data_IF_380009474315
#
_entry.id   IF_380009474315
#
_cell.length_a   1.000
_cell.length_b   1.000
_cell.length_c   1.000
_cell.angle_alpha   90.00
_cell.angle_beta   90.00
_cell.angle_gamma   90.00
#
_symmetry.space_group_name_H-M   'P 1'
#
loop_
_entity.id
_entity.type
_entity.pdbx_description
1 polymer ?
#
# COMPACT_ATOMS: atom_id res chain seq x y z
N UNK A 1 44.90 -18.14 -15.98
CA UNK A 1 43.90 -16.99 -16.65
C UNK A 1 43.17 -16.36 -15.92
N UNK A 2 43.61 -15.20 -15.40
CA UNK A 2 43.00 -14.27 -14.12
C UNK A 2 41.73 -13.51 -15.23
N UNK A 3 40.55 -13.98 -14.14
CA UNK A 3 39.23 -13.23 -14.23
C UNK A 3 39.61 -11.64 -13.26
N UNK A 4 39.47 -10.60 -14.05
CA UNK A 4 39.53 -8.86 -13.46
C UNK A 4 38.13 -8.85 -13.47
N UNK A 5 37.67 -8.67 -11.87
CA UNK A 5 37.43 -6.35 -11.51
C UNK A 5 36.23 -6.42 -11.95
N UNK A 6 35.34 -7.26 -11.04
CA UNK A 6 34.10 -6.55 -10.62
C UNK A 6 34.34 -5.49 -9.53
N UNK A 7 33.83 -4.27 -10.74
CA UNK A 7 33.92 -2.91 -10.24
C UNK A 7 32.37 -2.50 -9.27
N UNK A 8 32.97 -2.07 -8.23
CA UNK A 8 31.82 -1.81 -7.17
C UNK A 8 31.56 0.14 -7.30
N UNK A 9 30.39 0.16 -8.12
CA UNK A 9 30.00 1.73 -8.10
C UNK A 9 30.41 2.00 -6.58
N UNK A 10 30.93 3.51 -6.27
CA UNK A 10 30.57 3.94 -5.23
C UNK A 10 29.21 5.25 -5.78
N UNK A 11 28.21 5.24 -5.12
CA UNK A 11 27.27 6.02 -4.79
C UNK A 11 27.25 6.48 -3.86
N UNK A 12 28.24 7.81 -4.01
CA UNK A 12 28.36 9.26 -3.05
C UNK A 12 26.47 9.81 -2.59
N UNK A 13 25.77 9.39 -2.17
CA UNK A 13 24.65 10.35 -1.51
C UNK A 13 24.87 10.97 -0.14
N UNK A 14 25.02 12.40 -0.17
CA UNK A 14 25.48 12.82 1.37
C UNK A 14 24.45 12.52 2.31
N UNK A 15 23.14 12.06 2.13
CA UNK A 15 21.92 11.64 3.13
C UNK A 15 22.43 10.44 3.37
N UNK A 16 23.38 9.18 2.94
CA UNK A 16 23.35 7.85 3.19
C UNK A 16 24.29 7.51 4.56
N UNK A 17 25.15 8.84 4.53
CA UNK A 17 25.93 8.23 5.47
C UNK A 17 25.80 7.86 7.02
N UNK A 18 24.45 7.40 7.73
CA UNK A 18 24.54 7.25 9.06
C UNK A 18 23.03 6.06 9.26
N UNK A 19 22.67 5.47 7.99
CA UNK A 19 21.81 4.21 8.19
C UNK A 19 22.12 3.11 7.47
N UNK A 20 23.14 2.44 7.41
CA UNK A 20 23.18 1.28 6.94
C UNK A 20 23.73 0.25 7.89
N UNK A 21 23.70 0.54 9.48
CA UNK A 21 23.18 -0.57 10.48
C UNK A 21 22.01 -1.21 10.17
N UNK A 22 22.02 -1.62 8.90
CA UNK A 22 20.47 -2.41 8.82
C UNK A 22 21.00 -3.54 9.81
N UNK A 23 20.62 -3.45 10.85
CA UNK A 23 20.08 -4.45 11.52
C UNK A 23 19.15 -5.48 10.93
N UNK A 24 19.29 -6.78 10.43
CA UNK A 24 18.89 -7.58 9.94
C UNK A 24 17.46 -7.58 10.10
N UNK A 25 16.47 -7.16 9.18
CA UNK A 25 15.04 -6.90 9.37
C UNK A 25 14.71 -8.19 10.35
N UNK A 26 14.30 -8.35 11.14
CA UNK A 26 13.97 -9.51 11.86
C UNK A 26 11.93 -9.24 11.25
N UNK A 27 11.36 -10.15 10.68
CA UNK A 27 10.50 -9.74 10.42
C UNK A 27 9.25 -9.83 11.19
N UNK A 28 8.02 -8.70 11.08
CA UNK A 28 7.82 -8.35 12.41
C UNK A 28 7.57 -9.53 13.32
N UNK A 29 8.19 -9.39 14.62
CA UNK A 29 8.18 -10.69 15.25
C UNK A 29 6.73 -10.37 15.97
N UNK A 30 5.80 -11.00 15.87
CA UNK A 30 4.59 -11.11 16.59
C UNK A 30 4.68 -11.43 18.22
N UNK A 31 4.54 -10.37 19.32
CA UNK A 31 4.88 -10.44 20.77
C UNK A 31 4.57 -11.61 20.88
N UNK A 32 5.20 -12.29 21.87
CA UNK A 32 5.22 -13.82 22.55
C UNK A 32 4.05 -13.43 23.01
N UNK A 33 3.21 -13.02 23.39
CA UNK A 33 2.10 -13.21 24.18
C UNK A 33 0.71 -13.61 23.17
N UNK A 34 1.45 -13.02 21.81
CA UNK A 34 0.28 -13.34 20.48
C UNK A 34 0.38 -14.32 20.01
N UNK A 35 1.57 -15.12 20.27
CA UNK A 35 1.93 -16.61 19.26
C UNK A 35 1.24 -17.46 19.99
N UNK A 36 1.25 -17.28 21.78
CA UNK A 36 0.41 -18.24 22.68
C UNK A 36 -1.33 -18.57 22.18
N UNK A 37 -1.42 -17.32 22.02
CA UNK A 37 -2.92 -17.90 21.53
C UNK A 37 -3.30 -18.12 19.86
N UNK A 38 -2.34 -18.28 19.34
CA UNK A 38 -2.39 -18.66 17.63
C UNK A 38 -2.67 -20.32 17.36
N UNK A 39 -3.63 -20.53 16.68
CA UNK A 39 -4.34 -20.07 15.41
C UNK A 39 -5.40 -19.57 16.37
N UNK A 40 -6.34 -18.39 16.06
CA UNK A 40 -7.59 -17.52 16.48
C UNK A 40 -8.56 -16.80 15.58
N UNK A 41 -9.40 -16.93 15.89
CA UNK A 41 -10.58 -16.55 14.99
C UNK A 41 -10.81 -15.24 15.37
N UNK A 42 -10.81 -14.14 14.22
CA UNK A 42 -11.06 -13.07 14.45
C UNK A 42 -11.87 -12.40 13.13
N UNK A 43 -12.88 -11.23 13.25
CA UNK A 43 -13.30 -10.34 12.32
C UNK A 43 -12.40 -9.59 12.31
N UNK A 44 -11.47 -9.79 10.57
CA UNK A 44 -10.73 -8.29 9.90
C UNK A 44 -11.22 -7.86 8.90
N UNK A 45 -10.79 -6.47 8.88
CA UNK A 45 -10.90 -5.74 7.54
C UNK A 45 -9.57 -5.99 7.03
N UNK A 46 -9.22 -6.07 5.68
CA UNK A 46 -8.14 -6.36 4.94
C UNK A 46 -8.00 -4.97 3.93
N UNK A 47 -7.38 -4.70 3.93
CA UNK A 47 -6.77 -3.61 2.55
C UNK A 47 -5.55 -4.04 1.98
N UNK A 48 -5.78 -4.07 0.39
CA UNK A 48 -4.65 -4.44 -0.55
C UNK A 48 -4.86 -3.21 -1.02
N UNK A 49 -3.40 -2.78 -1.75
CA UNK A 49 -3.05 -1.70 -1.85
C UNK A 49 -2.00 -2.29 -2.74
N UNK A 50 -2.06 -1.23 -4.56
CA UNK A 50 -0.82 -1.83 -5.37
C UNK A 50 -0.97 -0.50 -6.23
N UNK A 51 0.65 -0.51 -6.50
CA UNK A 51 0.99 0.67 -7.33
C UNK A 51 -0.09 0.48 -8.94
N UNK A 52 -0.45 1.19 -9.27
CA UNK A 52 -1.49 1.09 -10.60
C UNK A 52 -0.15 1.33 -12.08
N UNK A 53 0.24 0.45 -12.48
CA UNK A 53 1.24 0.82 -13.76
C UNK A 53 2.49 0.25 -13.39
N UNK A 54 2.97 0.00 -12.19
CA UNK A 54 4.37 -0.37 -12.10
C UNK A 54 4.75 -0.73 -13.29
N UNK A 55 4.21 -2.11 -14.46
CA UNK A 55 5.27 -2.44 -15.34
C UNK A 55 5.79 -1.40 -16.53
N UNK A 56 4.45 0.03 -16.21
CA UNK A 56 4.81 0.90 -17.48
C UNK A 56 6.18 1.30 -16.58
N UNK A 57 6.00 1.77 -15.45
CA UNK A 57 7.03 2.51 -14.85
C UNK A 57 8.73 1.79 -14.96
N UNK A 58 8.82 0.34 -15.14
CA UNK A 58 10.00 -0.34 -14.54
C UNK A 58 10.04 -0.41 -16.51
N UNK A 59 9.20 0.47 -17.52
CA UNK A 59 9.56 0.19 -18.67
C UNK A 59 10.45 1.40 -19.39
N UNK A 60 9.95 2.61 -18.11
CA UNK A 60 10.18 4.02 -19.20
C UNK A 60 11.32 4.65 -18.10
N UNK A 61 11.41 3.84 -16.99
CA UNK A 61 12.32 4.05 -15.96
C UNK A 61 13.54 3.79 -15.50
N UNK A 62 14.72 4.18 -14.90
CA UNK A 62 15.82 2.80 -14.59
C UNK A 62 15.00 2.28 -13.13
N UNK A 63 15.73 0.97 -13.12
CA UNK A 63 15.41 0.01 -12.24
C UNK A 63 15.27 1.00 -10.61
N UNK A 64 16.43 1.55 -10.29
CA UNK A 64 16.90 2.46 -9.02
C UNK A 64 15.86 3.31 -9.08
N UNK A 65 15.60 4.25 -9.81
CA UNK A 65 14.29 5.29 -9.64
C UNK A 65 13.15 4.96 -9.07
N UNK A 66 12.70 3.31 -10.00
CA UNK A 66 11.37 2.40 -9.45
C UNK A 66 11.15 1.75 -8.55
N UNK A 67 12.37 1.89 -8.01
CA UNK A 67 13.18 1.03 -6.51
C UNK A 67 12.63 2.10 -5.38
N UNK A 68 13.05 3.39 -5.45
CA UNK A 68 13.00 4.48 -4.35
C UNK A 68 11.53 5.07 -4.88
N UNK A 69 10.63 5.20 -5.94
CA UNK A 69 8.95 5.11 -5.95
C UNK A 69 8.27 3.88 -5.18
N UNK A 70 8.53 2.46 -5.37
CA UNK A 70 8.03 1.70 -4.15
C UNK A 70 8.40 1.75 -3.10
N UNK A 71 9.78 2.41 -2.61
CA UNK A 71 10.17 2.37 -1.19
C UNK A 71 9.37 3.88 -0.44
N UNK A 72 9.12 4.64 -1.16
CA UNK A 72 8.21 6.08 -0.86
C UNK A 72 7.07 5.41 -0.72
N UNK A 73 6.28 4.73 -1.57
CA UNK A 73 5.08 4.32 -1.81
C UNK A 73 4.55 3.22 -1.12
N UNK A 74 5.47 2.49 0.07
CA UNK A 74 5.72 1.54 1.42
C UNK A 74 5.77 2.22 2.10
N UNK A 75 6.66 3.26 2.39
CA UNK A 75 6.46 4.06 3.35
C UNK A 75 5.43 4.77 3.54
N UNK A 76 4.45 5.52 2.53
CA UNK A 76 3.71 6.15 2.93
C UNK A 76 2.23 5.04 3.37
N UNK A 77 2.30 4.03 2.66
CA UNK A 77 0.75 3.39 2.82
C UNK A 77 1.05 2.71 4.85
N UNK A 78 2.49 2.35 4.87
CA UNK A 78 2.83 1.68 6.59
C UNK A 78 2.56 2.91 7.19
N UNK A 79 2.92 3.76 7.30
CA UNK A 79 2.38 5.14 8.07
C UNK A 79 1.08 5.62 8.07
N UNK A 80 0.50 5.57 7.21
CA UNK A 80 -0.83 5.91 7.35
C UNK A 80 -1.63 4.89 7.64
N UNK A 81 -1.21 3.00 7.67
CA UNK A 81 -2.34 2.15 7.96
C UNK A 81 -1.85 2.28 9.56
N UNK A 82 -0.63 2.88 10.40
CA UNK A 82 -0.56 2.46 11.41
C UNK A 82 -1.32 3.61 12.42
N UNK A 83 -1.55 5.18 11.78
CA UNK A 83 -2.07 6.03 12.32
C UNK A 83 -3.63 5.50 12.10
N UNK A 84 -4.19 5.07 11.65
CA UNK A 84 -5.37 4.31 11.67
C UNK A 84 -5.40 2.43 12.71
N UNK A 85 -4.42 2.39 13.08
CA UNK A 85 -4.31 1.26 13.97
C UNK A 85 -4.30 -0.35 12.89
N UNK A 86 -4.00 0.33 12.14
CA UNK A 86 -3.52 -1.09 10.54
C UNK A 86 -2.03 -1.53 11.01
N UNK A 87 -2.40 -2.76 10.31
CA UNK A 87 -1.01 -3.64 10.38
C UNK A 87 -0.64 -4.02 9.23
N UNK A 88 0.45 -3.97 8.62
CA UNK A 88 1.37 -4.25 7.26
C UNK A 88 1.49 -6.01 7.57
N UNK A 89 0.68 -6.32 6.96
CA UNK A 89 0.85 -8.32 7.12
C UNK A 89 2.37 -8.33 6.10
N UNK A 90 2.21 -7.81 5.29
CA UNK A 90 3.16 -8.16 3.92
C UNK A 90 3.52 -7.27 3.03
N UNK A 91 4.47 -7.01 1.97
CA UNK A 91 4.74 -6.20 1.04
C UNK A 91 5.03 -7.78 -0.05
N UNK A 92 4.37 -7.70 -1.53
CA UNK A 92 4.15 -8.16 -2.17
C UNK A 92 4.67 -7.19 -3.65
N UNK A 93 5.80 -7.50 -3.97
CA UNK A 93 6.28 -6.42 -5.08
C UNK A 93 5.93 -5.07 -4.73
N UNK A 94 4.64 -4.35 -5.58
CA UNK A 94 5.06 -3.06 -5.57
C UNK A 94 3.16 -2.71 -4.90
N UNK A 95 2.98 -3.87 -4.18
CA UNK A 95 1.52 -3.95 -3.54
C UNK A 95 2.01 -4.29 -2.10
N UNK A 96 0.81 -4.11 -0.61
CA UNK A 96 1.00 -4.43 0.25
C UNK A 96 -0.33 -4.85 0.81
N UNK A 97 -0.14 -5.89 1.75
CA UNK A 97 -1.70 -6.53 2.36
C UNK A 97 -1.36 -6.34 3.82
N UNK A 98 -2.95 -5.24 4.00
CA UNK A 98 -2.90 -4.49 5.45
C UNK A 98 -4.22 -5.08 6.43
N UNK A 99 -4.17 -5.33 7.63
CA UNK A 99 -5.30 -5.71 8.50
C UNK A 99 -5.86 -4.72 8.94
N UNK A 100 -6.57 -5.02 9.56
CA UNK A 100 -7.37 -3.79 10.72
C UNK A 100 -8.92 -4.48 11.41
N UNK A 101 -8.47 -3.98 12.70
CA UNK A 101 -9.33 -5.07 14.04
C UNK A 101 -10.52 -3.97 13.72
N UNK A 102 -11.22 -2.79 12.66
CA UNK A 102 -12.12 -2.14 12.57
C UNK A 102 -12.21 -1.85 11.27
N UNK A 103 -13.11 -1.77 10.46
CA UNK A 103 -13.52 -1.56 8.97
C UNK A 103 -13.72 -0.25 8.69
N UNK A 104 -14.09 0.41 9.44
CA UNK A 104 -13.97 2.22 9.72
C UNK A 104 -12.42 2.48 9.43
N UNK A 105 -11.45 2.14 10.01
CA UNK A 105 -10.60 2.66 10.41
C UNK A 105 -9.61 1.97 8.80
N UNK A 106 -9.65 0.56 8.37
CA UNK A 106 -9.65 0.70 6.94
C UNK A 106 -10.24 1.34 6.03
N UNK A 107 -10.90 1.78 5.40
CA UNK A 107 -11.53 3.07 4.50
C UNK A 107 -10.98 3.90 5.25
N UNK A 108 -10.98 4.58 6.07
CA UNK A 108 -10.29 5.81 6.01
C UNK A 108 -8.47 6.01 6.02
N UNK A 109 -8.14 4.79 6.28
CA UNK A 109 -6.83 4.37 5.85
C UNK A 109 -6.57 4.67 4.63
N UNK A 110 -7.56 4.09 4.02
CA UNK A 110 -7.68 3.89 2.13
C UNK A 110 -7.93 5.38 1.66
N UNK A 111 -8.67 6.01 2.03
CA UNK A 111 -9.01 7.52 1.65
C UNK A 111 -8.00 8.19 2.15
N UNK A 112 -7.48 7.95 3.21
CA UNK A 112 -6.34 8.98 3.53
C UNK A 112 -4.78 8.73 2.24
N UNK A 113 -4.83 7.74 1.99
CA UNK A 113 -3.68 6.77 1.10
C UNK A 113 -3.98 7.30 -0.23
N UNK A 114 -4.98 7.12 -0.86
CA UNK A 114 -5.85 7.77 -2.27
C UNK A 114 -5.51 9.32 -2.17
N UNK A 115 -6.28 10.13 -0.83
CA UNK A 115 -5.69 11.74 -0.95
C UNK A 115 -4.15 12.30 -0.96
N UNK A 116 -3.71 11.52 -0.30
CA UNK A 116 -2.05 11.86 -0.39
C UNK A 116 -1.47 11.48 -1.71
N UNK A 117 -1.98 10.64 -2.12
CA UNK A 117 -1.35 10.31 -3.79
C UNK A 117 -1.86 11.43 -4.91
N UNK A 118 -3.22 12.02 -4.68
CA UNK A 118 -3.66 12.68 -5.39
C UNK A 118 -2.75 14.02 -5.46
N UNK A 119 -2.49 14.85 -3.78
CA UNK A 119 -1.75 15.91 -3.82
C UNK A 119 -0.95 15.62 -4.25
N UNK A 120 -0.07 14.75 -4.75
CA UNK A 120 1.22 15.38 -5.47
C UNK A 120 2.02 15.38 -4.38
N UNK A 121 2.16 15.64 -3.25
CA UNK A 121 3.07 16.08 -2.10
C UNK A 121 3.58 14.27 -1.54
N UNK A 122 3.50 13.29 -2.53
CA UNK A 122 4.59 12.59 -2.05
C UNK A 122 6.22 12.82 -2.30
N UNK A 123 6.73 12.99 -0.60
CA UNK A 123 8.03 13.06 -0.66
C UNK A 123 8.60 11.56 -1.19
N UNK A 124 8.09 10.78 -1.85
CA UNK A 124 8.46 9.95 -2.38
C UNK A 124 9.45 10.33 -3.59
N UNK A 125 10.29 10.50 -3.07
CA UNK A 125 12.19 10.32 -3.42
C UNK A 125 12.40 11.26 -5.34
N UNK A 126 11.85 11.97 -5.15
CA UNK A 126 12.88 12.68 -6.20
C UNK A 126 11.51 14.09 -6.71
N UNK A 127 12.02 15.12 -6.60
CA UNK A 127 11.71 16.44 -6.87
C UNK A 127 10.95 16.33 -8.81
N UNK A 128 11.33 15.38 -9.57
CA UNK A 128 10.93 14.81 -11.16
C UNK A 128 10.22 13.47 -10.83
N UNK A 129 10.02 12.87 -9.72
CA UNK A 129 9.81 11.17 -9.66
C UNK A 129 8.51 11.49 -10.77
N UNK A 130 7.92 10.49 -11.25
CA UNK A 130 6.42 10.08 -11.97
C UNK A 130 5.40 10.05 -11.08
N UNK A 131 4.31 10.94 -11.49
CA UNK A 131 3.16 10.91 -10.40
C UNK A 131 3.26 9.55 -10.11
N UNK A 132 2.48 8.91 -8.97
CA UNK A 132 1.68 7.50 -9.17
C UNK A 132 0.58 7.59 -8.22
N UNK A 133 -0.41 6.14 -9.31
CA UNK A 133 -1.83 6.23 -8.94
C UNK A 133 -1.41 4.48 -8.24
N UNK A 134 -3.02 4.75 -7.16
CA UNK A 134 -2.58 3.23 -6.55
C UNK A 134 -4.19 2.72 -6.58
N UNK A 135 -4.12 1.63 -6.27
CA UNK A 135 -5.48 0.76 -6.78
C UNK A 135 -5.44 0.13 -5.55
N UNK A 136 -6.81 -0.14 -4.82
CA UNK A 136 -7.04 -0.23 -3.58
C UNK A 136 -8.43 -1.11 -3.26
N UNK A 137 -8.25 -2.55 -2.58
CA UNK A 137 -9.55 -3.04 -2.31
C UNK A 137 -9.69 -3.15 -0.48
N UNK A 138 -10.83 -3.24 -0.46
CA UNK A 138 -11.76 -3.06 1.19
C UNK A 138 -12.44 -4.12 1.27
N UNK A 139 -11.96 -5.57 2.48
CA UNK A 139 -13.04 -6.63 2.64
C UNK A 139 -12.55 -6.31 3.70
N UNK A 140 -14.17 -7.28 4.22
CA UNK A 140 -14.25 -7.81 5.89
C UNK A 140 -14.74 -9.10 6.09
N UNK A 141 -14.51 -9.74 6.59
CA UNK A 141 -14.64 -11.41 6.90
C UNK A 141 -14.35 -11.51 8.65
N UNK A 142 -14.79 -13.39 9.05
CA UNK A 142 -13.90 -14.20 9.85
C UNK A 142 -12.92 -14.71 9.06
N UNK A 143 -11.88 -14.68 9.80
CA UNK A 143 -10.48 -14.92 9.40
C UNK A 143 -9.88 -15.71 10.56
N UNK A 144 -8.94 -16.53 9.79
CA UNK A 144 -8.11 -17.12 10.63
C UNK A 144 -6.66 -17.46 10.77
N UNK A 145 -6.66 -16.27 12.00
CA UNK A 145 -4.99 -16.05 11.97
C UNK A 145 -3.98 -16.40 12.69
N UNK A 146 -2.84 -17.35 12.25
CA UNK A 146 -2.26 -18.51 12.34
C UNK A 146 -0.61 -17.85 12.12
N UNK A 147 0.21 -19.03 12.09
CA UNK A 147 1.55 -18.93 11.70
C UNK A 147 1.55 -19.84 10.57
N UNK A 148 2.25 -19.71 9.73
CA UNK A 148 2.48 -20.72 8.91
C UNK A 148 4.22 -20.84 8.56
N UNK A 149 4.92 -22.26 8.13
CA UNK A 149 5.63 -22.01 7.47
C UNK A 149 6.57 -23.20 8.68
N UNK A 150 8.42 -22.94 8.55
CA UNK A 150 8.73 -23.73 9.27
C UNK A 150 10.05 -23.15 10.31
N UNK A 151 10.84 -24.36 10.70
CA UNK A 151 11.37 -23.02 12.15
C UNK A 151 12.45 -22.10 11.48
N UNK A 152 12.82 -22.11 10.08
CA UNK A 152 13.67 -21.76 9.58
C UNK A 152 13.03 -20.28 9.03
N UNK A 153 11.88 -20.53 8.37
CA UNK A 153 11.03 -19.35 7.71
C UNK A 153 9.59 -19.73 8.44
N UNK A 154 8.97 -18.75 9.05
CA UNK A 154 7.78 -18.68 9.65
C UNK A 154 7.15 -17.03 9.23
N UNK A 155 5.72 -16.70 9.12
CA UNK A 155 5.46 -15.48 9.22
C UNK A 155 3.90 -15.94 9.00
N UNK A 156 3.02 -14.66 10.09
CA UNK A 156 1.71 -14.13 10.25
C UNK A 156 1.05 -14.38 8.85
N UNK A 157 0.03 -15.24 8.85
CA UNK A 157 -1.39 -15.89 7.92
C UNK A 157 -2.61 -15.81 8.48
N UNK A 158 -3.26 -14.95 7.53
CA UNK A 158 -4.57 -14.23 7.43
C UNK A 158 -5.16 -15.69 6.79
N UNK A 159 -6.46 -16.58 6.84
CA UNK A 159 -6.89 -17.50 6.27
C UNK A 159 -8.49 -17.16 6.18
N UNK A 160 -8.95 -16.82 5.33
CA UNK A 160 -10.49 -17.08 4.70
C UNK A 160 -11.38 -16.29 3.44
N UNK A 161 -11.99 -16.37 3.20
CA UNK A 161 -12.57 -15.96 2.23
C UNK A 161 -12.20 -14.52 1.32
N UNK A 162 -12.53 -13.81 2.54
CA UNK A 162 -12.45 -12.02 2.59
C UNK A 162 -11.26 -11.72 1.92
N UNK A 163 -10.37 -12.52 2.35
CA UNK A 163 -8.67 -12.31 2.03
C UNK A 163 -8.55 -12.53 0.26
N UNK A 164 -8.96 -13.64 -0.15
CA UNK A 164 -8.85 -14.08 -1.18
C UNK A 164 -9.87 -12.94 -2.33
N UNK A 165 -10.92 -12.72 -1.69
CA UNK A 165 -12.15 -11.98 -2.76
C UNK A 165 -11.60 -10.44 -2.43
N UNK A 166 -10.47 -10.01 -1.39
CA UNK A 166 -10.14 -8.88 -1.60
C UNK A 166 -9.08 -8.79 -2.49
N UNK A 167 -7.90 -9.64 -2.64
CA UNK A 167 -6.79 -9.69 -3.34
C UNK A 167 -7.40 -9.31 -5.26
N UNK A 168 -8.60 -10.47 -4.98
CA UNK A 168 -9.29 -10.16 -6.76
C UNK A 168 -9.55 -8.83 -6.94
N UNK A 169 -10.64 -8.34 -6.13
CA UNK A 169 -11.31 -7.18 -6.34
C UNK A 169 -10.28 -5.79 -6.73
N UNK A 170 -9.14 -5.70 -6.18
CA UNK A 170 -8.01 -5.42 -6.37
C UNK A 170 -7.43 -5.11 -7.91
N UNK A 171 -7.81 -6.32 -8.49
CA UNK A 171 -7.28 -6.27 -10.14
C UNK A 171 -8.78 -5.34 -10.56
N UNK A 172 -9.68 -5.50 -10.57
CA UNK A 172 -11.20 -4.97 -10.84
C UNK A 172 -11.02 -3.62 -10.48
N UNK A 173 -10.38 -2.65 -9.51
CA UNK A 173 -10.05 -1.25 -8.59
C UNK A 173 -9.86 -0.73 -10.09
N UNK A 174 -10.78 0.25 -9.99
CA UNK A 174 -9.98 1.64 -11.29
C UNK A 174 -8.99 2.13 -10.33
N UNK A 175 -8.31 2.72 -12.05
CA UNK A 175 -7.30 3.77 -11.06
C UNK A 175 -7.22 4.46 -10.13
N UNK A 176 -6.94 4.76 -9.00
CA UNK A 176 -6.69 6.10 -8.45
C UNK A 176 -8.42 5.39 -7.30
N UNK A 177 -9.00 4.28 -7.52
CA UNK A 177 -10.25 4.07 -6.80
C UNK A 177 -10.04 3.06 -5.31
N UNK A 178 -11.09 2.98 -4.81
CA UNK A 178 -10.95 2.22 -3.62
C UNK A 178 -12.48 1.08 -4.01
N UNK A 179 -12.63 0.16 -4.05
CA UNK A 179 -12.91 -1.03 -4.47
C UNK A 179 -13.98 -1.39 -2.98
N UNK A 180 -14.55 -1.90 -2.68
CA UNK A 180 -15.31 -2.83 -1.48
C UNK A 180 -16.39 -3.89 -1.48
N UNK A 181 -15.97 -5.25 -0.92
CA UNK A 181 -17.17 -5.79 -0.69
C UNK A 181 -18.45 -5.21 -0.21
N UNK A 182 -19.54 -5.82 -0.29
CA UNK A 182 -20.92 -5.79 0.06
C UNK A 182 -20.71 -5.60 1.76
N UNK A 183 -19.90 -6.54 2.62
CA UNK A 183 -19.97 -6.52 3.86
C UNK A 183 -18.97 -5.29 4.40
N UNK A 184 -18.60 -4.44 4.01
CA UNK A 184 -17.54 -3.56 4.11
C UNK A 184 -18.83 -1.75 4.09
N UNK A 185 -19.50 -2.43 2.93
CA UNK A 185 -20.32 -0.81 3.31
C UNK A 185 -21.64 -1.23 3.72
N UNK A 186 -22.28 -2.59 4.40
CA UNK A 186 -23.22 -2.56 5.20
C UNK A 186 -22.58 -2.64 6.88
N UNK A 187 -21.60 -2.51 7.09
CA UNK A 187 -20.71 -2.16 8.49
C UNK A 187 -20.74 -0.94 8.92
N UNK A 188 -20.05 -0.04 7.00
CA UNK A 188 -19.91 1.38 7.14
C UNK A 188 -21.14 1.67 7.45
N UNK A 189 -22.92 1.54 6.58
CA UNK A 189 -23.90 2.26 6.68
C UNK A 189 -24.45 2.11 8.31
N UNK A 190 -24.05 1.00 9.05
CA UNK A 190 -24.20 1.16 10.13
C UNK A 190 -24.05 1.57 11.48
N UNK A 191 -22.80 1.72 10.98
CA UNK A 191 -21.84 2.23 11.93
C UNK A 191 -20.71 3.84 12.06
N UNK A 192 -21.01 4.06 10.63
CA UNK A 192 -20.57 5.00 10.13
C UNK A 192 -21.01 5.52 8.84
N UNK A 193 -22.49 5.97 9.00
CA UNK A 193 -23.07 6.44 7.82
C UNK A 193 -22.23 7.35 6.41
N UNK A 194 -21.90 8.46 6.94
CA UNK A 194 -20.86 9.20 6.14
C UNK A 194 -19.91 9.02 5.70
N UNK A 195 -18.99 7.94 5.80
CA UNK A 195 -18.24 7.23 5.26
C UNK A 195 -18.92 6.22 4.03
N UNK A 196 -19.85 5.38 4.34
CA UNK A 196 -20.54 4.93 3.61
C UNK A 196 -21.18 5.53 2.49
N UNK A 197 -21.70 7.47 2.42
CA UNK A 197 -22.00 7.74 1.51
C UNK A 197 -21.11 8.24 0.37
N UNK A 198 -19.49 8.07 0.80
CA UNK A 198 -19.15 8.06 -0.34
C UNK A 198 -18.73 6.59 -1.50
N UNK A 199 -19.52 5.75 -0.89
CA UNK A 199 -19.28 4.65 -1.64
C UNK A 199 -20.75 4.44 -2.77
N UNK A 200 -20.13 4.32 -3.88
CA UNK A 200 -21.19 3.76 -5.10
C UNK A 200 -21.38 2.13 -5.47
N UNK A 201 -22.99 1.83 -5.13
CA UNK A 201 -22.97 0.65 -5.66
C UNK A 201 -21.80 0.28 -7.21
N UNK A 202 -21.63 -0.76 -7.54
CA UNK A 202 -21.21 -1.06 -8.97
C UNK A 202 -22.58 -2.16 -9.78
N UNK A 203 -22.60 -1.74 -10.85
CA UNK A 203 -24.05 -2.05 -11.61
C UNK A 203 -24.05 -4.01 -11.79
N UNK A 204 -22.96 -4.20 -11.56
CA UNK A 204 -22.74 -5.61 -11.58
C UNK A 204 -22.08 -6.57 -10.69
N UNK A 205 -22.81 -7.55 -9.84
CA UNK A 205 -22.04 -8.19 -8.69
C UNK A 205 -20.89 -8.37 -9.22
N UNK A 206 -19.77 -8.57 -7.85
CA UNK A 206 -18.52 -9.38 -8.98
C UNK A 206 -18.54 -10.87 -9.03
N UNK A 207 -18.62 -11.79 -9.69
CA UNK A 207 -18.41 -13.28 -9.89
C UNK A 207 -16.79 -13.43 -9.36
N UNK A 208 -16.88 -14.77 -8.23
CA UNK A 208 -15.73 -14.66 -7.39
C UNK A 208 -15.29 -16.29 -8.09
N UNK A 209 -13.82 -15.55 -9.13
CA UNK A 209 -12.91 -16.57 -10.25
C UNK A 209 -13.11 -17.95 -9.47
N UNK A 210 -13.04 -19.52 -9.61
CA UNK A 210 -12.89 -20.87 -8.55
C UNK A 210 -13.40 -20.64 -7.25
N UNK A 211 -14.70 -20.06 -7.24
CA UNK A 211 -16.12 -20.45 -5.92
C UNK A 211 -17.07 -20.86 -6.37
N UNK A 212 -17.57 -21.62 -7.31
CA UNK A 212 -18.72 -21.90 -7.61
C UNK A 212 -20.00 -21.39 -8.20
N UNK A 213 -19.39 -19.69 -8.83
CA UNK A 213 -20.76 -19.05 -9.09
C UNK A 213 -20.96 -18.17 -7.58
N UNK A 214 -20.48 -18.20 -6.66
CA UNK A 214 -20.16 -16.98 -5.71
C UNK A 214 -20.34 -15.61 -6.29
N UNK A 215 -20.97 -14.62 -5.77
CA UNK A 215 -21.23 -13.69 -6.40
C UNK A 215 -21.29 -12.62 -5.11
N UNK A 216 -20.43 -11.23 -5.06
CA UNK A 216 -20.23 -10.31 -3.99
C UNK A 216 -20.54 -8.67 -4.79
N UNK A 217 -21.62 -8.27 -4.11
CA UNK A 217 -21.63 -7.11 -4.30
C UNK A 217 -20.50 -5.67 -3.78
N UNK A 218 -20.27 -4.87 -4.87
CA UNK A 218 -19.51 -4.24 -4.67
C UNK A 218 -19.71 -2.96 -5.19
N UNK A 219 -18.91 -2.05 -4.19
CA UNK A 219 -19.08 -0.59 -4.02
C UNK A 219 -17.48 0.17 -4.24
N UNK A 220 -17.76 0.97 -4.53
CA UNK A 220 -16.45 1.86 -5.42
C UNK A 220 -16.35 3.35 -4.90
N UNK A 221 -15.55 3.87 -4.08
CA UNK A 221 -15.00 5.13 -4.31
C UNK A 221 -14.36 5.55 -5.51
N UNK A 222 -14.91 6.45 -6.33
CA UNK A 222 -14.23 6.68 -7.72
C UNK A 222 -12.73 7.40 -6.87
N UNK A 223 -12.15 7.75 -8.18
CA UNK A 223 -11.07 8.51 -8.51
C UNK A 223 -10.78 10.00 -7.97
N UNK A 224 -9.91 10.32 -7.22
CA UNK A 224 -10.01 11.81 -6.96
C UNK A 224 -10.13 12.70 -8.38
N UNK A 225 -10.53 13.49 -9.09
CA UNK A 225 -10.23 14.53 -9.97
C UNK A 225 -8.68 15.13 -10.04
N UNK A 226 -8.21 15.34 -11.09
CA UNK A 226 -6.62 15.23 -11.18
C UNK A 226 -6.72 16.83 -10.40
N UNK A 227 -5.52 17.06 -9.63
CA UNK A 227 -5.41 18.48 -9.39
C UNK A 227 -5.22 19.08 -10.13
N UNK A 228 -5.95 20.10 -10.50
CA UNK A 228 -5.18 21.11 -11.31
C UNK A 228 -3.83 21.61 -11.39
N UNK A 229 -3.26 21.08 -12.32
CA UNK A 229 -1.80 21.63 -12.08
C UNK A 229 -1.72 23.43 -12.13
N UNK A 230 -1.88 23.82 -10.85
CA UNK A 230 -1.27 25.54 -10.69
C UNK A 230 -0.18 25.78 -11.76
N UNK A 231 -0.50 26.16 -12.54
CA UNK A 231 0.70 26.72 -13.58
C UNK A 231 1.27 28.10 -13.27
N UNK A 232 2.06 27.78 -11.81
CA UNK A 232 2.73 28.78 -11.54
C UNK A 232 4.15 28.07 -11.59
N UNK A 233 5.24 28.63 -12.97
CA UNK A 233 6.44 27.91 -12.93
C UNK A 233 7.18 28.51 -11.16
N UNK A 234 7.33 27.30 -10.80
CA UNK A 234 8.48 27.81 -9.66
C UNK A 234 9.40 28.12 -9.73
N UNK A 235 9.91 29.49 -9.51
CA UNK A 235 10.92 29.58 -9.93
C UNK A 235 11.85 29.65 -8.69
N UNK A 236 12.77 28.59 -9.30
CA UNK A 236 14.12 28.27 -8.68
C UNK A 236 15.25 29.35 -8.47
N UNK A 237 15.32 30.58 -7.35
CA UNK A 237 15.95 31.11 -7.10
C UNK A 237 17.22 30.68 -6.60
N UNK A 238 18.53 30.83 -7.72
CA UNK A 238 19.58 30.05 -7.16
C UNK A 238 20.26 30.93 -5.98
N UNK A 239 19.92 29.94 -4.74
CA UNK A 239 20.40 30.26 -3.69
C UNK A 239 22.19 30.47 -3.46
N UNK A 240 23.06 31.44 -3.91
CA UNK A 240 24.24 32.53 -3.19
C UNK A 240 25.75 31.34 -3.67
N UNK A 241 25.76 31.22 -4.86
CA UNK A 241 27.03 30.93 -4.79
C UNK A 241 28.08 31.84 -4.57
N UNK A 242 28.32 32.85 -3.25
CA UNK A 242 29.44 33.94 -3.12
C UNK A 242 29.85 33.85 -1.71
N UNK A 243 30.60 32.72 -1.74
CA UNK A 243 31.68 33.08 -0.26
C UNK A 243 32.89 32.20 -0.24
N UNK A 244 33.54 32.18 -1.13
CA UNK A 244 35.07 31.79 -1.18
C UNK A 244 35.80 32.87 -1.97
N UNK A 245 36.64 33.86 -0.86
CA UNK A 245 37.73 34.72 -1.46
C UNK A 245 37.78 36.08 -0.52
N UNK A 246 38.15 35.87 0.20
CA UNK A 246 39.55 36.52 1.06
C UNK A 246 39.83 36.22 2.63
#
# INVERSE_FOLDING_TARGET
MALRGAQLWHFSCPSLGTMIEAKSGRPAVTPPSVREALPMRRRLATLFVDIAGSTSLLVHHPPEVVLGVVQGFMTLVTELASAYAGTVKDFEGDGALLYFASTKNAVRAALAIRRRLADGRCDIACEEGPGIAARMSVTVGDLVVGVVGSSVRHGLALVGPSVNIGARLLKHAPLGAIIASGEVFEELRRDVPQLADEFHPLDAAFIVPGADGMTVATYVVPPLPPVAATSEPFSCSPANQDRRGQ
#
